data_IF_414960629870
#
_entry.id   IF_414960629870
#
_cell.length_a   1.000
_cell.length_b   1.000
_cell.length_c   1.000
_cell.angle_alpha   90.00
_cell.angle_beta   90.00
_cell.angle_gamma   90.00
#
_symmetry.space_group_name_H-M   'P 1'
#
loop_
_entity.id
_entity.type
_entity.pdbx_description
1 polymer ?
#
# COMPACT_ATOMS: atom_id res chain seq x y z
N UNK A 1 2.15 -17.59 -8.17
CA UNK A 1 3.21 -17.34 -7.34
C UNK A 1 2.76 -17.88 -5.72
N UNK A 2 3.70 -17.73 -5.03
CA UNK A 2 3.28 -18.05 -3.67
C UNK A 2 3.81 -16.43 -2.76
N UNK A 3 2.56 -16.22 -2.56
CA UNK A 3 2.34 -14.69 -2.07
C UNK A 3 2.39 -14.33 -0.61
N UNK A 4 2.89 -13.92 0.08
CA UNK A 4 2.32 -12.84 1.68
C UNK A 4 2.02 -11.53 1.26
N UNK A 5 0.41 -11.55 1.92
CA UNK A 5 -0.13 -10.63 1.19
C UNK A 5 0.03 -9.85 2.76
N UNK A 6 0.17 -7.93 3.18
CA UNK A 6 0.36 -7.34 3.81
C UNK A 6 -0.04 -5.84 3.80
N UNK A 7 -1.40 -5.60 4.32
CA UNK A 7 -2.39 -4.72 4.03
C UNK A 7 -3.14 -4.66 5.64
N UNK A 8 -4.52 -4.04 4.99
CA UNK A 8 -5.68 -3.34 5.87
C UNK A 8 -6.46 -3.22 5.10
N UNK A 9 -7.82 -2.82 5.97
CA UNK A 9 -9.17 -2.56 5.79
C UNK A 9 -9.49 -3.08 4.49
N UNK A 10 -10.70 -2.15 3.77
CA UNK A 10 -11.23 -2.74 2.42
C UNK A 10 -10.08 -2.92 1.41
N UNK A 11 -9.01 -2.40 0.94
CA UNK A 11 -8.54 -2.49 0.05
C UNK A 11 -7.57 -3.83 0.15
N UNK A 12 -7.36 -3.69 1.40
CA UNK A 12 -6.43 -5.27 1.47
C UNK A 12 -7.52 -6.15 1.30
N UNK A 13 -8.64 -6.40 1.76
CA UNK A 13 -9.32 -7.33 1.84
C UNK A 13 -9.84 -7.26 0.04
N UNK A 14 -9.78 -6.29 -0.55
CA UNK A 14 -10.36 -6.61 -2.28
C UNK A 14 -8.80 -7.19 -2.77
N UNK A 15 -7.92 -6.68 -2.51
CA UNK A 15 -6.50 -7.48 -3.39
C UNK A 15 -6.31 -8.47 -2.99
N UNK A 16 -6.74 -9.74 -1.89
CA UNK A 16 -6.41 -10.67 -1.30
C UNK A 16 -7.94 -11.36 -2.54
N UNK A 17 -9.03 -10.97 -2.11
CA UNK A 17 -9.65 -11.58 -3.35
C UNK A 17 -9.63 -11.42 -5.02
N UNK A 18 -8.84 -10.41 -5.72
CA UNK A 18 -8.01 -10.43 -6.89
C UNK A 18 -6.74 -11.84 -6.84
N UNK A 19 -5.79 -11.73 -6.39
CA UNK A 19 -4.80 -12.34 -5.92
C UNK A 19 -5.62 -14.10 -6.28
N UNK A 20 -6.56 -14.35 -5.08
CA UNK A 20 -6.92 -15.79 -5.28
C UNK A 20 -7.74 -16.29 -6.56
N UNK A 21 -8.93 -15.24 -7.36
CA UNK A 21 -8.96 -14.87 -8.15
C UNK A 21 -8.07 -15.73 -9.42
N UNK A 22 -6.79 -14.25 -9.59
CA UNK A 22 -5.74 -14.55 -10.66
C UNK A 22 -4.77 -16.38 -9.81
N UNK A 23 -5.67 -17.42 -9.13
CA UNK A 23 -4.66 -18.53 -9.01
C UNK A 23 -3.55 -18.25 -8.19
N UNK A 24 -3.25 -17.26 -7.70
CA UNK A 24 -2.11 -17.03 -6.73
C UNK A 24 -2.29 -17.91 -5.09
N UNK A 25 -0.88 -18.32 -4.51
CA UNK A 25 -0.88 -19.17 -3.62
C UNK A 25 -0.75 -17.84 -2.81
N UNK A 26 -1.34 -17.68 -1.76
CA UNK A 26 -1.38 -17.25 -0.27
C UNK A 26 -0.70 -18.00 0.74
N UNK A 27 0.54 -17.73 0.89
CA UNK A 27 0.82 -18.30 1.65
C UNK A 27 0.89 -17.89 3.49
N UNK A 28 0.58 -16.66 3.57
CA UNK A 28 0.16 -15.95 4.61
C UNK A 28 -0.65 -14.41 4.47
N UNK A 29 -1.45 -13.96 5.54
CA UNK A 29 -1.47 -12.37 5.48
C UNK A 29 -1.83 -12.05 6.93
N UNK A 30 -1.21 -10.75 6.91
CA UNK A 30 -0.74 -9.84 7.83
C UNK A 30 -2.03 -8.37 7.82
N UNK A 31 -2.63 -8.50 9.12
CA UNK A 31 -3.51 -7.18 9.15
C UNK A 31 -3.60 -6.52 10.71
N UNK A 32 -4.00 -5.64 10.85
CA UNK A 32 -2.84 -5.05 12.19
C UNK A 32 -3.95 -5.45 13.62
N UNK A 33 -4.89 -5.95 13.54
CA UNK A 33 -6.12 -6.75 14.09
C UNK A 33 -7.00 -7.93 13.74
N UNK A 34 -7.66 -8.66 15.02
CA UNK A 34 -8.49 -9.27 14.61
C UNK A 34 -9.71 -8.94 13.73
N UNK A 35 -10.17 -7.91 14.20
CA UNK A 35 -11.39 -6.71 13.71
C UNK A 35 -11.08 -6.69 12.31
N UNK A 36 -9.87 -6.42 11.90
CA UNK A 36 -9.83 -5.97 10.24
C UNK A 36 -10.33 -6.94 9.34
N UNK A 37 -10.96 -5.71 8.19
CA UNK A 37 -11.57 -6.81 6.73
C UNK A 37 -10.50 -7.39 6.52
N UNK A 38 -9.45 -7.39 6.16
CA UNK A 38 -8.24 -8.15 5.24
C UNK A 38 -8.69 -9.36 6.63
N UNK A 39 -8.10 -9.19 7.86
CA UNK A 39 -8.22 -10.54 8.58
C UNK A 39 -9.50 -11.18 8.81
N UNK A 40 -10.68 -10.54 8.73
CA UNK A 40 -11.84 -11.75 8.68
C UNK A 40 -11.93 -12.54 7.49
N UNK A 41 -11.43 -11.49 5.99
CA UNK A 41 -11.53 -11.84 4.91
C UNK A 41 -10.27 -13.25 4.54
N UNK A 42 -9.10 -13.42 5.23
CA UNK A 42 -8.06 -14.15 5.29
C UNK A 42 -8.90 -15.62 6.63
N UNK A 43 -9.10 -15.43 7.51
CA UNK A 43 -9.99 -16.19 8.31
C UNK A 43 -11.32 -17.32 7.54
N UNK A 44 -12.05 -16.19 6.92
CA UNK A 44 -13.38 -17.12 6.15
C UNK A 44 -12.32 -17.80 4.53
N UNK A 45 -11.61 -17.24 4.27
CA UNK A 45 -10.58 -18.28 3.17
C UNK A 45 -9.95 -19.23 3.91
N UNK A 46 -9.41 -19.01 5.38
CA UNK A 46 -9.31 -20.25 5.68
C UNK A 46 -7.04 -20.16 5.36
N UNK A 47 -7.10 -19.29 5.62
CA UNK A 47 -5.28 -18.95 5.43
C UNK A 47 -4.64 -18.58 6.26
N UNK A 48 -3.49 -19.19 6.52
CA UNK A 48 -2.81 -18.67 7.59
C UNK A 48 -2.96 -16.87 7.54
N UNK A 49 -3.01 -16.48 8.80
CA UNK A 49 -2.77 -15.20 9.58
C UNK A 49 -1.63 -14.98 10.37
N UNK A 50 -0.92 -13.42 10.28
CA UNK A 50 0.32 -13.57 10.84
C UNK A 50 0.04 -12.32 11.82
N UNK A 51 -0.27 -12.04 12.93
CA UNK A 51 0.02 -11.45 14.22
C UNK A 51 0.94 -9.92 13.12
N UNK A 52 0.28 -8.74 13.33
CA UNK A 52 1.22 -7.47 12.20
C UNK A 52 2.31 -6.98 13.57
N UNK A 53 3.31 -6.87 13.49
CA UNK A 53 4.21 -6.53 14.08
C UNK A 53 4.02 -5.22 13.80
N UNK A 54 4.30 -4.06 14.19
CA UNK A 54 4.69 -2.90 14.07
C UNK A 54 6.22 -2.56 12.93
N UNK A 55 6.78 -3.88 12.98
CA UNK A 55 7.80 -3.81 11.77
C UNK A 55 7.60 -5.53 11.44
N UNK A 56 7.65 -5.79 9.90
CA UNK A 56 7.42 -7.37 9.60
C UNK A 56 9.16 -7.03 9.33
N UNK A 57 9.57 -8.69 10.19
CA UNK A 57 11.17 -8.96 10.43
C UNK A 57 10.96 -10.45 8.76
N UNK A 58 11.98 -10.99 9.10
CA UNK A 58 12.42 -12.12 8.02
C UNK A 58 11.69 -13.22 8.55
N UNK A 59 11.77 -13.28 9.69
CA UNK A 59 11.30 -14.56 10.89
C UNK A 59 9.39 -14.39 10.18
N UNK A 60 8.78 -13.34 10.30
CA UNK A 60 7.06 -13.34 10.04
C UNK A 60 7.25 -13.62 8.59
N UNK A 61 8.03 -13.75 7.57
CA UNK A 61 7.82 -14.32 5.82
C UNK A 61 7.88 -15.79 5.93
N UNK A 62 6.89 -16.28 5.58
CA UNK A 62 6.87 -18.30 5.32
C UNK A 62 7.82 -18.24 4.26
N UNK A 63 8.52 -19.14 4.36
CA UNK A 63 9.58 -20.47 3.91
C UNK A 63 9.34 -20.48 1.95
N UNK A 64 9.50 -20.13 1.08
CA UNK A 64 9.24 -19.98 -0.09
C UNK A 64 8.20 -18.76 -0.61
N UNK A 65 8.21 -18.07 -0.04
CA UNK A 65 7.24 -16.87 -0.67
C UNK A 65 8.44 -16.14 -2.01
N UNK A 66 7.29 -16.56 -2.80
CA UNK A 66 8.00 -15.21 -4.06
C UNK A 66 7.91 -13.61 -3.90
N UNK A 67 6.74 -13.59 -2.84
CA UNK A 67 6.55 -11.60 -3.67
C UNK A 67 5.99 -11.56 -1.69
N UNK A 68 6.30 -10.47 -1.61
CA UNK A 68 5.51 -9.13 -0.54
C UNK A 68 4.62 -8.61 -1.40
N UNK A 69 3.20 -8.86 -1.19
CA UNK A 69 2.36 -7.89 -1.41
C UNK A 69 1.83 -6.70 -0.47
N UNK A 70 2.31 -5.37 -0.68
CA UNK A 70 1.51 -4.62 0.23
C UNK A 70 0.70 -3.69 0.00
N UNK A 71 -0.68 -4.20 -0.07
CA UNK A 71 -2.12 -3.23 0.22
C UNK A 71 -2.51 -2.49 1.22
N UNK A 72 -2.13 -1.26 1.25
CA UNK A 72 -2.48 -0.19 2.40
C UNK A 72 -1.21 -0.87 3.70
N UNK A 73 -0.58 -1.03 3.72
CA UNK A 73 0.59 -1.98 4.56
C UNK A 73 0.17 -0.80 5.48
N UNK A 74 0.02 -1.47 7.26
CA UNK A 74 0.11 -1.02 8.25
C UNK A 74 1.30 -1.27 9.24
N UNK A 75 2.35 -2.03 8.57
CA UNK A 75 3.75 -2.22 9.28
C UNK A 75 5.25 -1.74 8.30
N UNK A 76 6.40 -1.52 9.35
CA UNK A 76 7.02 -1.44 7.47
C UNK A 76 7.95 -2.39 7.73
N UNK A 77 8.20 -2.67 6.69
CA UNK A 77 8.75 -3.66 5.62
C UNK A 77 10.03 -3.69 5.90
N UNK A 78 11.01 -4.29 6.63
CA UNK A 78 12.34 -4.70 7.08
C UNK A 78 13.00 -5.10 5.64
N UNK A 79 14.49 -4.72 5.50
CA UNK A 79 15.07 -5.24 4.33
C UNK A 79 15.03 -6.75 4.77
N UNK A 80 15.11 -7.53 5.82
CA UNK A 80 14.90 -9.06 6.13
C UNK A 80 14.10 -9.12 5.45
N UNK A 81 12.57 -8.92 5.56
CA UNK A 81 11.44 -9.05 5.34
C UNK A 81 11.57 -9.25 3.49
N UNK A 82 12.11 -8.13 3.32
CA UNK A 82 12.00 -8.20 1.97
C UNK A 82 13.06 -9.34 1.01
N UNK A 83 14.12 -9.72 1.74
CA UNK A 83 15.25 -10.29 1.40
C UNK A 83 14.99 -11.71 1.53
N UNK A 84 13.81 -11.95 2.25
CA UNK A 84 13.08 -13.25 2.53
C UNK A 84 12.38 -13.77 1.71
N UNK A 85 12.07 -13.28 0.71
CA UNK A 85 10.83 -13.22 -0.47
C UNK A 85 12.04 -13.10 -1.59
N UNK A 86 11.39 -14.06 -2.51
CA UNK A 86 12.04 -14.39 -3.84
C UNK A 86 12.59 -13.53 -4.57
N UNK A 87 11.63 -12.73 -5.08
CA UNK A 87 11.25 -11.30 -5.87
C UNK A 87 11.40 -9.87 -4.90
N UNK A 88 11.36 -10.32 -3.46
CA UNK A 88 10.72 -8.99 -2.64
C UNK A 88 9.88 -8.44 -2.38
N UNK A 89 9.58 -7.12 -2.08
CA UNK A 89 8.73 -6.74 -1.91
C UNK A 89 7.71 -5.40 -2.61
N UNK A 90 6.44 -5.28 -3.46
CA UNK A 90 5.86 -4.52 -3.71
C UNK A 90 4.70 -3.77 -3.36
N UNK A 91 4.76 -2.26 -3.10
CA UNK A 91 3.76 -1.65 -2.38
C UNK A 91 2.65 -0.39 -3.38
N UNK A 92 1.48 0.22 -2.82
CA UNK A 92 0.79 0.95 -3.62
C UNK A 92 0.71 2.05 -2.45
N UNK A 93 0.95 2.84 -3.10
CA UNK A 93 0.92 4.38 -2.33
C UNK A 93 -0.18 5.37 -3.56
N UNK A 94 -0.69 6.21 -3.17
CA UNK A 94 -2.00 7.00 -3.32
C UNK A 94 -1.47 8.19 -3.82
N UNK A 95 -0.01 8.27 -4.40
CA UNK A 95 0.29 9.16 -5.43
C UNK A 95 0.56 9.07 -6.59
N UNK A 96 1.33 10.18 -7.90
CA UNK A 96 2.32 10.11 -8.49
C UNK A 96 3.46 9.98 -8.33
N UNK A 97 4.44 9.02 -7.74
CA UNK A 97 5.18 9.21 -7.45
C UNK A 97 6.31 9.33 -8.59
N UNK A 98 7.53 10.66 -8.10
CA UNK A 98 8.09 10.66 -6.69
C UNK A 98 7.00 11.68 -5.77
N UNK A 99 5.95 12.05 -6.35
CA UNK A 99 5.63 12.83 -5.70
C UNK A 99 5.24 12.45 -4.52
N UNK A 100 4.84 13.54 -2.74
CA UNK A 100 4.31 12.95 -1.77
C UNK A 100 4.04 11.67 -1.22
N UNK A 101 6.22 11.33 -1.31
CA UNK A 101 6.36 10.29 -0.48
C UNK A 101 5.95 10.51 0.91
N UNK A 102 5.32 8.95 1.31
CA UNK A 102 5.22 9.15 3.17
C UNK A 102 4.01 8.82 2.96
N UNK A 103 3.31 9.94 4.43
CA UNK A 103 2.20 9.89 4.89
C UNK A 103 1.25 10.84 4.15
N UNK A 104 -0.04 10.29 4.41
CA UNK A 104 -0.79 11.51 4.02
C UNK A 104 -1.06 12.18 2.50
N UNK A 105 -0.76 11.86 1.78
CA UNK A 105 -0.39 11.79 0.06
C UNK A 105 -1.71 12.40 -0.25
N UNK A 106 -2.52 11.88 -0.12
CA UNK A 106 -3.69 12.22 -0.46
C UNK A 106 -4.21 14.19 -0.17
N UNK A 107 -4.37 13.70 1.46
CA UNK A 107 -4.46 15.25 2.06
C UNK A 107 -3.39 15.94 1.35
N UNK A 108 -2.36 15.79 1.50
CA UNK A 108 -1.25 16.69 0.62
C UNK A 108 -1.69 17.45 -0.81
N UNK A 109 -2.47 16.82 -1.64
CA UNK A 109 -2.54 16.83 -2.97
C UNK A 109 -4.06 17.53 -2.52
N UNK A 110 -4.97 17.51 -1.79
CA UNK A 110 -5.62 18.45 -1.44
C UNK A 110 -5.33 19.63 -1.04
N UNK A 111 -4.62 20.13 -0.14
CA UNK A 111 -3.97 21.21 0.51
C UNK A 111 -3.27 21.70 -0.50
N UNK A 112 -2.35 21.30 -1.56
CA UNK A 112 -1.66 21.83 -1.97
C UNK A 112 -2.62 22.48 -3.42
N UNK A 113 -4.48 22.17 -3.70
CA UNK A 113 -4.73 22.18 -4.55
C UNK A 113 -4.23 21.73 -5.73
N UNK A 114 -4.06 21.20 -5.84
CA UNK A 114 -3.70 19.81 -6.80
C UNK A 114 -4.74 19.88 -7.85
N UNK A 115 -4.41 19.45 -9.10
CA UNK A 115 -6.00 19.40 -10.03
C UNK A 115 -5.64 17.94 -10.88
N UNK A 116 -4.36 17.14 -10.12
CA UNK A 116 -4.21 15.71 -10.89
C UNK A 116 -3.65 15.63 -9.46
N UNK A 117 -3.85 13.77 -8.83
CA UNK A 117 -2.96 13.06 -8.77
C UNK A 117 -3.08 11.86 -8.91
N UNK A 118 -2.69 10.67 -8.45
CA UNK A 118 -2.65 9.17 -8.64
C UNK A 118 -2.29 8.34 -7.98
N UNK A 119 -1.76 7.42 -8.33
CA UNK A 119 -1.67 6.29 -7.65
C UNK A 119 -0.31 5.43 -8.41
N UNK A 120 0.72 4.90 -7.47
CA UNK A 120 1.53 3.88 -7.75
C UNK A 120 2.07 2.52 -7.48
N UNK A 121 2.46 1.97 -8.14
CA UNK A 121 2.74 0.54 -7.31
C UNK A 121 4.05 0.58 -8.12
N UNK A 122 5.18 0.29 -6.56
CA UNK A 122 6.37 0.58 -6.42
C UNK A 122 7.14 -0.65 -5.90
N UNK A 123 8.26 -1.06 -6.41
CA UNK A 123 9.49 -2.35 -5.66
C UNK A 123 9.69 -1.14 -4.22
N UNK A 124 9.83 -2.05 -2.83
CA UNK A 124 10.31 -1.65 -1.90
C UNK A 124 11.55 -1.53 -1.90
N UNK A 125 12.52 -0.79 -0.83
CA UNK A 125 13.68 -0.56 -0.81
C UNK A 125 14.28 -0.04 0.63
N UNK A 126 14.96 0.65 0.93
CA UNK A 126 15.55 1.09 2.09
C UNK A 126 14.91 2.39 2.30
N UNK A 127 14.57 3.01 1.44
CA UNK A 127 14.17 4.71 1.02
C UNK A 127 12.26 4.44 1.84
N UNK A 128 11.91 5.22 2.35
CA UNK A 128 10.25 5.17 2.20
C UNK A 128 10.10 5.55 0.78
N UNK A 129 8.85 4.78 0.33
CA UNK A 129 8.26 5.30 -0.75
C UNK A 129 9.14 5.32 -2.10
N UNK A 130 10.19 5.28 -2.22
CA UNK A 130 11.37 6.10 -2.89
C UNK A 130 12.14 4.55 -4.31
N UNK A 131 11.63 3.46 -4.03
CA UNK A 131 12.20 2.29 -4.60
C UNK A 131 11.08 2.49 -6.38
N UNK A 132 11.71 1.89 -7.12
CA UNK A 132 11.31 1.83 -9.06
C UNK A 132 9.82 1.52 -8.75
N UNK A 133 9.29 2.52 -9.74
CA UNK A 133 7.57 2.33 -9.96
C UNK A 133 7.69 1.58 -11.34
N UNK A 134 6.69 0.19 -10.51
CA UNK A 134 6.25 -0.62 -11.55
C UNK A 134 4.96 -0.30 -12.70
N UNK A 135 4.39 0.44 -12.27
CA UNK A 135 3.36 1.01 -13.03
C UNK A 135 2.49 2.06 -12.16
N UNK A 136 1.99 3.39 -12.96
CA UNK A 136 0.85 4.01 -12.35
C UNK A 136 -0.04 4.67 -13.09
N UNK A 137 -1.10 5.12 -12.34
CA UNK A 137 -2.42 5.85 -13.39
C UNK A 137 -2.43 7.12 -12.23
N UNK A 138 -3.20 7.94 -13.28
CA UNK A 138 -3.97 9.38 -12.46
C UNK A 138 -5.31 9.44 -12.67
N UNK A 139 -5.59 10.42 -11.70
CA UNK A 139 -7.15 10.91 -11.70
C UNK A 139 -7.24 12.40 -11.44
N UNK A 140 -8.21 12.97 -11.73
CA UNK A 140 -8.82 14.36 -11.94
C UNK A 140 -9.13 14.60 -10.27
N UNK A 141 -8.49 15.80 -9.30
CA UNK A 141 -9.07 16.24 -7.95
C UNK A 141 -10.03 16.88 -8.67
N UNK A 142 -11.18 17.27 -7.92
CA UNK A 142 -12.40 18.04 -8.34
C UNK A 142 -12.39 19.02 -6.96
N UNK A 143 -12.82 20.11 -7.60
CA UNK A 143 -12.77 21.36 -6.44
C UNK A 143 -13.08 21.64 -4.94
N UNK A 144 -14.23 20.52 -5.14
CA UNK A 144 -14.71 20.45 -3.89
C UNK A 144 -14.61 18.85 -3.19
N UNK A 145 -13.81 18.52 -4.35
CA UNK A 145 -13.21 17.12 -3.37
C UNK A 145 -12.56 16.92 -1.72
N UNK A 146 -13.00 15.94 -0.72
CA UNK A 146 -12.29 15.62 -0.12
C UNK A 146 -11.09 14.61 -0.37
N UNK A 147 -9.88 14.58 0.13
CA UNK A 147 -8.96 13.23 0.42
C UNK A 147 -10.16 11.90 0.17
N UNK A 148 -10.90 11.78 1.41
CA UNK A 148 -11.98 10.98 1.32
C UNK A 148 -12.55 10.28 0.13
N UNK A 149 -13.41 11.79 -0.70
CA UNK A 149 -14.00 11.50 -1.73
C UNK A 149 -12.82 10.88 -3.05
N UNK A 150 -11.85 11.61 -3.34
CA UNK A 150 -11.13 10.98 -4.16
C UNK A 150 -10.20 9.87 -3.76
N UNK A 151 -10.31 9.20 -2.55
CA UNK A 151 -9.75 7.62 -2.38
C UNK A 151 -10.75 6.79 -2.63
N UNK A 152 -12.12 7.28 -2.23
CA UNK A 152 -13.18 6.09 -2.81
C UNK A 152 -13.62 6.34 -3.74
N UNK A 153 -13.80 7.03 -4.72
CA UNK A 153 -14.25 7.52 -6.17
C UNK A 153 -13.21 6.81 -6.88
N UNK A 154 -11.71 7.13 -6.53
CA UNK A 154 -10.63 6.63 -7.70
C UNK A 154 -9.64 5.91 -7.18
N UNK A 155 -8.81 6.40 -6.27
CA UNK A 155 -7.27 5.98 -5.58
C UNK A 155 -7.54 4.41 -4.92
N UNK A 156 -8.82 4.12 -4.75
CA UNK A 156 -8.79 2.88 -4.06
C UNK A 156 -8.91 1.87 -5.56
N UNK A 157 -10.15 1.85 -5.68
CA UNK A 157 -10.22 1.26 -7.08
C UNK A 157 -9.11 1.39 -8.15
N UNK A 158 -8.28 1.93 -7.97
CA UNK A 158 -7.02 2.44 -9.02
C UNK A 158 -6.03 1.30 -7.99
N UNK A 159 -6.11 1.04 -6.74
CA UNK A 159 -4.87 0.63 -5.92
C UNK A 159 -4.98 -0.77 -6.37
N UNK A 160 -6.14 -1.29 -6.24
CA UNK A 160 -6.37 -2.44 -6.86
C UNK A 160 -6.17 -3.14 -8.71
N UNK A 161 -6.51 -2.59 -8.87
CA UNK A 161 -6.04 -2.65 -10.51
C UNK A 161 -4.32 -2.56 -11.25
N UNK A 162 -3.79 -1.95 -10.21
CA UNK A 162 -2.71 -1.73 -10.24
C UNK A 162 -1.96 -2.33 -9.95
N UNK A 163 -2.37 -2.95 -8.46
CA UNK A 163 -1.73 -4.35 -8.15
C UNK A 163 -1.97 -5.30 -8.37
N UNK A 164 -2.97 -5.42 -9.18
CA UNK A 164 -3.22 -6.61 -9.91
C UNK A 164 -2.22 -6.72 -11.02
N UNK A 165 -2.56 -5.83 -12.22
CA UNK A 165 -1.51 -5.61 -12.90
C UNK A 165 0.26 -5.93 -12.84
N UNK A 166 0.59 -4.66 -11.58
CA UNK A 166 1.46 -5.15 -11.44
C UNK A 166 1.84 -6.89 -11.00
N UNK A 167 1.47 -7.64 -10.21
CA UNK A 167 1.86 -9.08 -9.79
C UNK A 167 1.44 -9.62 -10.86
N UNK A 168 0.74 -9.18 -12.17
CA UNK A 168 0.44 -9.81 -13.51
C UNK A 168 1.77 -10.04 -14.32
N UNK A 169 2.58 -8.57 -14.41
CA UNK A 169 3.30 -8.63 -15.21
C UNK A 169 4.59 -9.27 -14.05
N UNK A 170 4.77 -9.02 -13.17
CA UNK A 170 6.55 -9.71 -12.68
C UNK A 170 6.07 -11.32 -12.62
N UNK A 171 4.65 -11.99 -12.25
CA UNK A 171 4.35 -13.35 -12.90
C UNK A 171 4.86 -13.88 -14.54
N UNK A 172 4.68 -12.83 -14.97
CA UNK A 172 4.99 -12.76 -16.76
C UNK A 172 6.71 -12.67 -17.02
N UNK A 173 7.31 -12.23 -15.48
CA UNK A 173 8.98 -12.52 -15.87
C UNK A 173 9.06 -11.07 -16.71
N UNK A 174 8.10 -9.68 -16.06
CA UNK A 174 8.36 -8.86 -16.15
C UNK A 174 8.63 -7.67 -15.04
N UNK A 175 8.05 -6.53 -14.82
CA UNK A 175 7.77 -5.58 -14.08
C UNK A 175 9.12 -5.16 -13.18
N UNK A 176 10.09 -4.96 -13.88
CA UNK A 176 11.49 -4.65 -13.61
C UNK A 176 11.62 -3.10 -12.42
N UNK A 177 10.38 -2.07 -12.85
CA UNK A 177 10.01 -0.90 -12.76
C UNK A 177 11.04 0.11 -13.34
N UNK A 178 10.60 1.42 -12.78
CA UNK A 178 11.48 2.67 -13.57
C UNK A 178 11.89 3.70 -12.28
N UNK A 179 13.19 3.67 -12.07
CA UNK A 179 13.69 4.35 -11.22
C UNK A 179 12.78 5.60 -11.11
N UNK A 180 12.64 6.11 -9.55
CA UNK A 180 12.50 7.53 -9.43
C UNK A 180 13.58 8.92 -9.64
N UNK A 181 13.06 9.53 -10.25
CA UNK A 181 13.33 10.89 -10.96
C UNK A 181 14.13 11.90 -9.26
N UNK A 182 14.92 11.62 -8.57
CA UNK A 182 14.64 11.89 -6.89
C UNK A 182 14.80 13.97 -7.10
N UNK A 183 15.18 14.45 -8.35
CA UNK A 183 15.02 15.73 -8.37
C UNK A 183 13.30 16.16 -8.39
N UNK A 184 12.45 15.47 -8.61
CA UNK A 184 10.84 15.76 -8.74
C UNK A 184 10.60 15.28 -7.29
N UNK A 185 10.98 14.54 -6.86
CA UNK A 185 10.70 14.02 -5.08
C UNK A 185 10.67 15.22 -3.88
N UNK A 186 9.20 14.61 -3.88
CA UNK A 186 8.37 15.64 -2.61
C UNK A 186 8.35 14.33 -1.62
N UNK A 187 8.23 15.14 -0.12
CA UNK A 187 8.04 14.49 1.23
C UNK A 187 7.71 15.43 1.95
N UNK A 188 6.34 15.11 2.66
CA UNK A 188 5.39 16.07 3.26
C UNK A 188 5.15 15.71 4.85
N UNK A 189 5.11 16.48 5.88
CA UNK A 189 5.07 15.99 7.08
C UNK A 189 3.59 14.50 7.43
N UNK A 190 3.82 14.33 8.35
CA UNK A 190 2.49 13.41 8.67
C UNK A 190 1.33 14.46 9.29
N UNK A 191 0.57 14.57 9.08
CA UNK A 191 -0.90 15.61 9.44
C UNK A 191 -1.11 15.29 10.61
N UNK A 192 -1.01 15.50 11.47
CA UNK A 192 -1.29 15.62 13.35
C UNK A 192 -2.89 16.05 12.86
N UNK A 193 -3.21 14.98 13.39
CA UNK A 193 -5.05 15.02 13.97
C UNK A 193 -5.39 16.01 15.17
N UNK A 194 -5.67 16.77 14.37
CA UNK A 194 -6.31 17.88 15.39
C UNK A 194 -6.62 17.79 16.89
N UNK A 195 -6.07 17.35 17.72
CA UNK A 195 -6.23 16.93 19.64
C UNK A 195 -7.41 18.44 19.36
N UNK A 196 -8.83 18.60 19.40
CA UNK A 196 -9.62 19.48 19.62
C UNK A 196 -9.18 19.86 20.94
N UNK A 197 -8.85 21.13 21.68
CA UNK A 197 -8.72 21.99 22.01
C UNK A 197 -10.17 21.95 22.77
N UNK A 198 -10.45 20.92 23.35
CA UNK A 198 -12.14 20.89 24.34
C UNK A 198 -11.32 21.72 26.10
N UNK A 199 -10.82 23.14 25.94
CA UNK A 199 -10.41 23.15 27.12
C UNK A 199 -11.21 24.65 27.38
N UNK A 200 -12.29 24.36 28.09
CA UNK A 200 -12.68 24.85 29.48
C UNK A 200 -12.99 26.81 28.94
N UNK A 201 -14.19 26.69 28.89
CA UNK A 201 -14.74 28.43 29.45
C UNK A 201 -15.51 27.49 30.36
N UNK A 202 -15.23 27.47 31.58
CA UNK A 202 -15.41 27.76 33.15
C UNK A 202 -15.28 29.14 33.63
N UNK A 203 -15.72 30.15 33.55
CA UNK A 203 -15.87 31.60 34.37
C UNK A 203 -17.10 32.05 34.16
#
# INVERSE_FOLDING_TARGET
>A
MKIMLVGQKWLGAQVLKGLRAANHELLAVSAPTHDDRLWAAAVEAKLPTVEAPRRLEAEHVPAGTDLIVCAHAHCFISAGARQAARLGAIGYHPSLLPLHRGRDAIEWAIRFRERVTGGSVYWMDDRADGGPVICQDWCFVRPQDTAEDVWRRDLGPMGIRLLDNAVAQIAAGGGAGTPQDESLATWEPAIQANKTLSEGRKG
#
